data_IF_184656703282
#
_entry.id   IF_184656703282
#
_cell.length_a   1.000
_cell.length_b   1.000
_cell.length_c   1.000
_cell.angle_alpha   90.00
_cell.angle_beta   90.00
_cell.angle_gamma   90.00
#
_symmetry.space_group_name_H-M   'P 1'
#
loop_
_entity.id
_entity.type
_entity.pdbx_description
1 polymer ?
#
# COMPACT_ATOMS: atom_id res chain seq x y z
N UNK A 1 -1.94 -29.28 15.66
CA UNK A 1 -1.22 -27.56 14.99
C UNK A 1 -1.28 -28.22 13.87
N UNK A 2 -1.37 -26.76 13.03
CA UNK A 2 -1.10 -26.36 11.22
C UNK A 2 0.58 -26.93 11.47
N UNK A 3 0.66 -26.91 10.39
CA UNK A 3 2.33 -27.36 9.87
C UNK A 3 2.26 -26.79 8.06
N UNK A 4 3.33 -25.72 7.92
CA UNK A 4 3.42 -25.71 6.05
C UNK A 4 4.80 -26.50 5.30
N UNK A 5 4.48 -26.63 4.39
CA UNK A 5 5.67 -27.26 3.52
C UNK A 5 5.55 -26.10 2.58
N UNK A 6 6.75 -25.37 2.07
CA UNK A 6 7.35 -24.44 1.43
C UNK A 6 7.63 -25.02 -0.36
N UNK A 7 7.37 -24.46 -1.01
CA UNK A 7 7.71 -24.53 -2.21
C UNK A 7 9.35 -24.57 -2.48
N UNK A 8 9.71 -25.65 -2.81
CA UNK A 8 11.11 -25.73 -3.01
C UNK A 8 11.93 -24.47 -4.00
N UNK A 9 11.36 -23.84 -4.89
CA UNK A 9 11.78 -22.67 -6.12
C UNK A 9 11.46 -21.52 -5.00
N UNK A 10 12.70 -20.90 -3.93
CA UNK A 10 12.39 -19.98 -3.30
C UNK A 10 12.77 -18.69 -3.65
N UNK A 11 11.91 -17.13 -3.68
CA UNK A 11 12.44 -16.26 -4.27
C UNK A 11 13.24 -15.38 -3.78
N UNK A 12 14.33 -15.39 -4.55
CA UNK A 12 15.33 -14.10 -4.34
C UNK A 12 15.43 -12.77 -4.34
N UNK A 13 15.58 -12.21 -3.44
CA UNK A 13 15.59 -10.29 -2.96
C UNK A 13 16.73 -10.22 -3.62
N UNK A 14 16.96 -9.54 -4.82
CA UNK A 14 18.25 -8.78 -5.13
C UNK A 14 17.98 -6.78 -4.08
N UNK A 15 18.83 -7.16 -3.53
CA UNK A 15 18.99 -5.84 -2.95
C UNK A 15 19.75 -4.78 -3.37
N UNK A 16 19.46 -4.23 -3.93
CA UNK A 16 20.26 -2.53 -4.51
C UNK A 16 20.02 -1.62 -3.49
N UNK A 17 19.76 -1.58 -2.65
CA UNK A 17 18.93 -0.37 -1.45
C UNK A 17 17.93 -0.99 -0.24
N UNK A 18 18.33 -0.15 0.54
CA UNK A 18 17.34 -0.12 1.90
C UNK A 18 15.72 0.29 1.06
N UNK A 19 14.45 -0.55 1.07
CA UNK A 19 13.36 -0.81 0.86
C UNK A 19 12.48 0.08 2.10
N UNK A 20 11.41 0.70 2.28
CA UNK A 20 10.81 1.78 2.82
C UNK A 20 10.58 1.05 4.32
N UNK A 21 10.18 -0.31 4.23
CA UNK A 21 10.28 -1.00 5.59
C UNK A 21 11.42 -1.00 6.01
N UNK A 22 12.45 -1.56 5.72
CA UNK A 22 13.92 -1.66 6.32
C UNK A 22 14.46 -0.21 6.97
N UNK A 23 13.63 1.52 5.88
CA UNK A 23 14.19 2.84 6.15
C UNK A 23 12.97 3.33 7.53
N UNK A 24 12.37 2.77 7.91
CA UNK A 24 10.76 2.72 9.08
C UNK A 24 12.20 1.76 10.34
N UNK A 25 12.39 0.50 10.08
CA UNK A 25 13.27 -0.09 11.02
C UNK A 25 14.58 0.12 11.61
N UNK A 26 15.15 1.58 10.68
CA UNK A 26 16.49 1.93 10.59
C UNK A 26 15.99 3.73 11.55
N UNK A 27 14.70 4.18 11.81
CA UNK A 27 14.38 5.39 12.13
C UNK A 27 14.54 5.57 13.77
N UNK A 28 14.92 6.63 13.67
CA UNK A 28 14.78 6.82 15.35
C UNK A 28 13.39 6.69 15.88
N UNK A 29 12.63 6.41 15.91
CA UNK A 29 11.01 5.98 16.62
C UNK A 29 10.75 4.62 16.08
N UNK A 30 11.65 3.99 15.17
CA UNK A 30 11.36 2.01 15.17
C UNK A 30 10.96 1.28 16.27
N UNK A 31 11.43 1.85 17.47
CA UNK A 31 10.89 1.20 18.49
C UNK A 31 9.58 1.14 18.90
N UNK A 32 8.77 2.49 18.20
CA UNK A 32 7.35 2.98 18.76
C UNK A 32 6.24 2.45 17.47
N UNK A 33 7.20 2.45 16.40
CA UNK A 33 6.23 1.76 15.19
C UNK A 33 5.85 1.16 14.91
N UNK A 34 6.23 -0.07 15.56
CA UNK A 34 6.09 -1.66 15.57
C UNK A 34 4.78 -1.53 16.35
N UNK A 35 3.97 -0.77 17.88
CA UNK A 35 3.74 -0.98 18.54
C UNK A 35 2.39 -0.01 18.66
N UNK A 36 2.40 1.21 18.79
CA UNK A 36 1.85 2.16 19.21
C UNK A 36 1.68 3.52 18.19
N UNK A 37 2.61 3.92 16.99
CA UNK A 37 2.62 4.86 15.99
C UNK A 37 2.96 4.26 14.63
N UNK A 38 1.86 4.75 14.11
CA UNK A 38 1.81 4.13 12.82
C UNK A 38 1.90 5.11 11.55
N UNK A 39 2.80 6.52 12.34
CA UNK A 39 2.71 7.74 11.61
C UNK A 39 4.31 7.95 11.15
N UNK A 40 5.32 7.16 10.75
CA UNK A 40 6.44 6.86 10.40
C UNK A 40 6.13 8.38 9.16
N UNK A 41 7.05 9.15 9.31
CA UNK A 41 8.69 9.14 9.98
C UNK A 41 8.54 10.06 11.42
N UNK A 42 7.19 10.53 11.73
CA UNK A 42 6.41 11.18 12.70
C UNK A 42 6.62 10.49 13.89
N UNK A 43 7.02 11.07 15.04
CA UNK A 43 7.15 10.60 16.71
C UNK A 43 5.85 10.62 16.96
N UNK A 44 4.59 11.06 16.14
CA UNK A 44 3.46 10.38 16.74
C UNK A 44 2.23 11.01 16.06
N UNK A 45 1.23 10.64 16.23
CA UNK A 45 -0.23 11.50 15.10
C UNK A 45 -0.24 12.71 15.53
N UNK A 46 -0.13 13.68 16.70
CA UNK A 46 -0.18 14.78 16.89
C UNK A 46 1.31 15.19 15.99
N UNK A 47 2.62 15.26 16.03
CA UNK A 47 3.29 15.63 14.94
C UNK A 47 3.13 15.26 13.61
N UNK A 48 2.41 14.02 13.28
CA UNK A 48 2.24 14.04 12.09
C UNK A 48 1.31 14.81 11.53
N UNK A 49 0.05 15.12 12.27
CA UNK A 49 -1.23 16.01 11.84
C UNK A 49 -0.50 17.99 12.02
N UNK A 50 0.49 17.66 12.75
CA UNK A 50 0.87 19.05 12.50
C UNK A 50 1.83 19.51 11.18
N UNK A 51 2.56 18.60 11.05
CA UNK A 51 3.88 18.53 9.82
C UNK A 51 2.84 18.25 8.29
N UNK A 52 1.61 17.51 8.33
CA UNK A 52 0.34 17.38 7.39
C UNK A 52 -0.43 19.09 7.04
N UNK A 53 -0.69 19.47 7.97
CA UNK A 53 -1.46 20.92 8.14
C UNK A 53 -0.43 21.98 7.71
N UNK A 54 0.91 21.92 8.08
CA UNK A 54 1.69 22.87 7.42
C UNK A 54 2.30 22.75 6.00
N UNK A 55 2.03 21.29 5.68
CA UNK A 55 2.34 21.15 4.00
C UNK A 55 0.96 20.70 3.01
N UNK A 56 0.27 21.17 3.31
CA UNK A 56 -0.97 21.89 2.81
C UNK A 56 -1.72 22.73 3.18
N UNK A 57 -1.18 23.73 4.10
CA UNK A 57 -1.88 24.82 4.07
C UNK A 57 -1.29 25.61 3.32
N UNK A 58 -2.01 26.95 3.34
CA UNK A 58 -1.49 28.13 1.74
C UNK A 58 -0.61 28.81 2.52
N UNK A 59 0.76 28.09 3.41
CA UNK A 59 1.65 29.03 4.07
C UNK A 59 3.19 29.04 3.15
N UNK A 60 3.60 30.02 2.85
CA UNK A 60 5.16 30.16 2.00
C UNK A 60 6.06 29.09 3.17
N UNK A 61 7.29 28.71 2.61
CA UNK A 61 8.02 27.61 3.12
C UNK A 61 9.04 28.66 4.40
N UNK A 62 8.98 30.11 4.63
CA UNK A 62 9.45 31.35 5.45
C UNK A 62 8.58 31.29 6.68
N UNK A 63 7.17 31.20 6.08
CA UNK A 63 6.14 31.30 7.55
C UNK A 63 6.09 30.25 7.89
N UNK A 64 6.64 28.74 7.25
CA UNK A 64 6.82 27.53 7.79
C UNK A 64 7.90 27.89 8.65
N UNK A 65 8.99 28.08 8.42
CA UNK A 65 10.04 28.36 9.11
C UNK A 65 9.70 29.25 10.50
N UNK A 66 9.30 30.59 10.09
CA UNK A 66 8.94 31.41 11.02
C UNK A 66 8.19 30.86 12.11
N UNK A 67 6.90 30.07 12.02
CA UNK A 67 6.23 29.43 12.89
C UNK A 67 7.18 28.31 13.86
N UNK A 68 8.26 27.25 12.97
CA UNK A 68 9.04 26.57 13.87
C UNK A 68 9.62 26.91 14.65
N UNK A 69 10.37 28.36 14.47
CA UNK A 69 11.23 29.02 15.31
C UNK A 69 10.12 29.91 16.11
N UNK A 70 9.15 29.89 16.80
CA UNK A 70 7.94 30.47 17.47
C UNK A 70 8.70 29.80 18.95
N UNK A 71 8.58 30.71 20.32
CA UNK A 71 8.72 30.07 21.65
C UNK A 71 7.73 28.91 22.07
N UNK A 72 6.94 29.20 22.00
CA UNK A 72 5.83 28.45 21.90
C UNK A 72 6.03 26.57 21.28
N UNK A 73 6.61 26.71 19.74
CA UNK A 73 7.01 25.79 19.46
C UNK A 73 8.15 24.40 19.59
N UNK A 74 9.22 25.55 20.58
CA UNK A 74 10.30 25.18 21.08
C UNK A 74 10.20 24.36 22.69
N UNK A 75 8.57 24.54 23.37
CA UNK A 75 8.03 23.53 24.11
C UNK A 75 8.09 22.24 23.70
N UNK A 76 7.63 22.27 22.29
CA UNK A 76 6.86 20.86 22.26
C UNK A 76 7.39 20.58 20.23
N UNK A 77 8.73 20.46 20.24
CA UNK A 77 9.18 20.68 18.79
C UNK A 77 8.79 19.14 18.04
N UNK A 78 8.23 20.07 16.74
CA UNK A 78 8.03 18.80 15.57
C UNK A 78 8.90 17.58 15.42
N UNK A 79 8.70 17.05 14.52
CA UNK A 79 9.82 15.83 14.30
C UNK A 79 11.02 16.52 13.74
N UNK A 80 10.66 17.73 12.60
CA UNK A 80 11.65 17.96 11.55
C UNK A 80 11.75 19.87 12.04
N UNK A 81 13.28 20.37 11.74
CA UNK A 81 13.62 21.53 12.47
C UNK A 81 13.51 22.80 11.13
N UNK A 82 13.19 22.72 9.81
CA UNK A 82 12.60 23.69 8.77
C UNK A 82 11.67 23.16 7.82
N UNK A 83 11.29 24.01 6.96
CA UNK A 83 10.14 23.58 6.02
C UNK A 83 10.61 22.38 4.94
N UNK A 84 12.37 22.62 4.83
CA UNK A 84 12.85 21.89 3.76
C UNK A 84 13.00 20.74 4.29
N UNK A 85 13.14 20.16 5.64
CA UNK A 85 13.18 18.98 6.66
C UNK A 85 12.03 18.09 6.32
N UNK A 86 10.60 18.98 6.04
CA UNK A 86 9.29 18.70 5.99
C UNK A 86 9.38 18.16 4.25
N UNK A 87 10.16 18.84 4.09
CA UNK A 87 9.61 18.49 2.14
C UNK A 87 10.32 17.37 1.78
N UNK A 88 11.39 17.37 2.56
CA UNK A 88 12.68 15.98 2.36
C UNK A 88 11.70 14.77 2.76
N UNK A 89 11.00 14.89 4.13
CA UNK A 89 9.94 14.05 4.21
C UNK A 89 9.26 13.59 3.72
N UNK A 90 8.29 14.54 2.95
CA UNK A 90 7.13 14.10 2.43
C UNK A 90 7.83 13.34 1.16
N UNK A 91 9.08 13.86 0.53
CA UNK A 91 9.58 13.34 -0.78
C UNK A 91 9.98 11.99 -0.20
N UNK A 92 10.31 11.91 0.75
CA UNK A 92 10.96 10.25 1.00
C UNK A 92 9.44 9.05 1.48
N UNK A 93 8.45 9.72 1.17
CA UNK A 93 7.39 8.82 1.65
C UNK A 93 6.82 7.92 0.12
N UNK A 94 6.21 7.06 0.17
CA UNK A 94 5.95 6.18 -0.87
C UNK A 94 5.11 6.85 -1.98
N UNK A 95 5.60 6.91 -3.42
CA UNK A 95 4.85 7.54 -4.59
C UNK A 95 3.52 6.61 -3.97
N UNK A 96 2.25 7.38 -4.33
CA UNK A 96 0.86 6.77 -4.78
C UNK A 96 0.37 6.92 -5.81
N UNK A 97 -0.38 6.22 -6.71
CA UNK A 97 -0.61 6.07 -8.24
C UNK A 97 -1.48 6.92 -8.44
N UNK A 98 -0.65 8.18 -9.55
CA UNK A 98 -1.92 9.15 -9.64
C UNK A 98 -2.98 8.71 -10.79
N UNK A 99 -4.16 9.32 -10.58
CA UNK A 99 -5.72 9.15 -11.35
C UNK A 99 -5.10 10.22 -12.34
N UNK A 100 -6.20 8.62 -13.50
CA UNK A 100 -6.25 9.71 -14.91
C UNK A 100 -7.63 9.70 -15.23
N UNK A 101 -8.11 10.75 -16.26
CA UNK A 101 -9.65 10.49 -16.57
C UNK A 101 -9.39 10.42 -18.13
N UNK A 102 -10.36 9.79 -18.53
CA UNK A 102 -10.67 9.78 -20.30
C UNK A 102 -11.96 9.70 -20.51
N UNK A 103 -12.19 10.73 -21.57
CA UNK A 103 -13.88 10.51 -22.59
C UNK A 103 -13.71 8.83 -23.05
N UNK A 104 -14.57 7.79 -22.67
CA UNK A 104 -14.60 6.85 -23.22
C UNK A 104 -16.04 7.42 -24.52
N UNK A 105 -15.51 6.81 -25.86
CA UNK A 105 -16.31 6.43 -27.00
C UNK A 105 -16.41 4.97 -27.35
N UNK A 106 -17.55 4.48 -27.60
CA UNK A 106 -18.51 3.48 -27.68
C UNK A 106 -18.55 3.77 -29.19
N UNK A 107 -18.20 3.11 -29.78
CA UNK A 107 -17.98 3.48 -31.55
C UNK A 107 -18.86 4.56 -31.87
N UNK A 108 -19.98 4.61 -32.89
CA UNK A 108 -20.93 5.63 -33.25
C UNK A 108 -21.64 6.01 -32.26
N UNK A 109 -21.91 5.66 -31.22
CA UNK A 109 -22.81 5.52 -30.28
C UNK A 109 -22.78 7.40 -29.57
N UNK A 110 -23.45 8.26 -29.97
CA UNK A 110 -23.79 9.56 -29.10
C UNK A 110 -24.53 9.54 -27.55
N UNK A 111 -23.84 9.67 -26.54
CA UNK A 111 -24.17 9.38 -25.46
C UNK A 111 -24.58 11.13 -24.93
N UNK A 112 -25.70 10.91 -23.94
CA UNK A 112 -26.47 12.52 -23.84
C UNK A 112 -25.34 13.04 -22.82
N UNK A 113 -24.69 11.98 -22.08
CA UNK A 113 -23.15 12.62 -20.92
C UNK A 113 -22.26 11.92 -21.09
N UNK A 114 -21.34 12.55 -21.34
CA UNK A 114 -20.07 11.63 -21.72
C UNK A 114 -19.45 10.48 -20.46
N UNK A 115 -19.41 9.39 -21.28
CA UNK A 115 -18.83 8.29 -20.22
C UNK A 115 -17.18 9.00 -20.10
N UNK A 116 -17.33 9.21 -18.98
CA UNK A 116 -15.79 9.37 -17.77
C UNK A 116 -15.70 7.63 -17.55
N UNK A 117 -14.22 7.39 -17.68
CA UNK A 117 -13.22 7.03 -17.23
C UNK A 117 -12.29 6.92 -15.95
N UNK A 118 -12.20 6.65 -14.91
CA UNK A 118 -11.18 7.44 -13.97
C UNK A 118 -10.47 6.23 -13.85
N UNK A 119 -8.87 6.17 -13.62
CA UNK A 119 -8.39 5.10 -13.78
C UNK A 119 -6.90 5.35 -12.82
N UNK A 120 -5.71 4.49 -12.81
CA UNK A 120 -4.48 4.52 -12.16
C UNK A 120 -3.84 3.24 -13.17
N UNK A 121 -2.92 3.59 -13.13
CA UNK A 121 -1.90 2.72 -14.16
C UNK A 121 -1.88 1.51 -13.09
N UNK A 122 -2.46 0.18 -13.27
CA UNK A 122 -2.17 -1.27 -12.85
C UNK A 122 -1.22 -1.57 -12.48
N UNK A 123 -0.10 -1.30 -13.29
CA UNK A 123 1.00 -1.82 -12.97
C UNK A 123 1.77 -1.12 -11.32
N UNK A 124 1.36 0.41 -12.04
CA UNK A 124 1.71 0.75 -10.25
C UNK A 124 0.89 0.62 -9.17
N UNK A 125 -0.19 0.40 -9.13
CA UNK A 125 -0.85 0.13 -8.33
C UNK A 125 -0.58 -1.15 -7.65
N UNK A 126 0.08 -2.35 -8.67
CA UNK A 126 0.34 -3.69 -7.98
C UNK A 126 1.69 -3.54 -7.17
N UNK A 127 2.60 -2.40 -7.94
CA UNK A 127 3.83 -2.18 -7.33
C UNK A 127 3.67 -1.40 -5.75
N UNK A 128 3.15 -0.53 -5.80
CA UNK A 128 2.34 0.12 -4.38
C UNK A 128 1.91 -0.52 -3.53
N UNK A 129 0.93 -1.48 -3.95
CA UNK A 129 0.45 -2.55 -3.01
C UNK A 129 1.43 -3.83 -2.49
N UNK A 130 1.70 -4.40 -3.21
CA UNK A 130 3.05 -4.50 -2.98
C UNK A 130 4.43 -4.21 -1.73
N UNK A 131 4.57 -3.09 -2.09
CA UNK A 131 5.44 -2.25 -1.38
C UNK A 131 5.09 -2.05 -0.22
N UNK A 132 3.36 -2.05 0.28
CA UNK A 132 3.07 -1.39 1.05
C UNK A 132 3.38 -2.47 2.59
N UNK A 133 4.14 -1.55 3.35
CA UNK A 133 4.47 -1.91 5.35
C UNK A 133 3.86 -2.61 5.77
N UNK A 134 2.07 -1.88 5.82
CA UNK A 134 1.15 -2.57 6.32
C UNK A 134 0.77 -4.08 6.36
N UNK A 135 0.60 -4.28 4.62
CA UNK A 135 0.74 -5.85 4.38
C UNK A 135 1.94 -7.31 4.93
N UNK A 136 2.87 -6.19 5.12
CA UNK A 136 4.67 -7.48 5.21
C UNK A 136 4.11 -8.43 6.14
N UNK A 137 3.23 -8.48 7.44
CA UNK A 137 3.07 -9.31 8.03
C UNK A 137 2.38 -10.27 8.03
N UNK A 138 0.94 -9.86 6.54
CA UNK A 138 0.25 -10.84 5.86
C UNK A 138 0.28 -11.32 4.93
N UNK A 139 1.95 -11.26 4.08
CA UNK A 139 1.85 -11.91 2.76
C UNK A 139 3.22 -12.60 2.36
N UNK A 140 2.10 -13.92 1.82
CA UNK A 140 2.88 -14.79 1.60
C UNK A 140 3.99 -14.95 0.30
N UNK A 141 5.19 -14.78 -0.01
CA UNK A 141 6.04 -14.43 -0.74
C UNK A 141 5.79 -15.54 -1.73
N UNK A 142 6.03 -16.44 -1.59
CA UNK A 142 6.03 -18.16 -2.33
C UNK A 142 5.22 -19.28 -2.13
N UNK A 143 4.69 -20.21 -2.73
CA UNK A 143 3.29 -21.19 -2.44
C UNK A 143 3.53 -22.17 -1.22
N UNK A 144 2.68 -22.47 -0.72
CA UNK A 144 2.95 -23.41 0.52
C UNK A 144 2.04 -24.58 0.68
N UNK A 145 2.04 -25.76 1.37
CA UNK A 145 0.90 -26.43 1.40
C UNK A 145 0.95 -26.64 2.74
N UNK A 146 -0.26 -26.15 3.37
CA UNK A 146 -0.74 -26.31 4.91
C UNK A 146 -1.07 -27.97 4.82
N UNK A 147 -1.21 -28.25 6.22
CA UNK A 147 -1.78 -29.39 6.54
C UNK A 147 -2.09 -28.85 8.06
N UNK A 148 -3.16 -30.00 8.66
CA UNK A 148 -4.13 -29.35 9.68
C UNK A 148 -4.49 -31.15 10.44
N UNK A 149 -4.71 -30.80 11.90
CA UNK A 149 -4.79 -32.00 12.30
C UNK A 149 -3.83 -33.14 12.59
N UNK A 150 -4.17 -34.54 13.53
CA UNK A 150 -3.23 -35.63 13.86
C UNK A 150 -3.38 -35.95 12.86
N UNK A 151 -3.38 -36.22 11.37
CA UNK A 151 -3.24 -37.30 10.20
C UNK A 151 -3.02 -36.12 9.26
N UNK A 152 -2.55 -34.85 9.40
CA UNK A 152 -1.81 -34.05 8.50
C UNK A 152 -2.36 -34.14 7.34
N UNK A 153 -3.79 -33.49 7.31
CA UNK A 153 -4.90 -33.72 5.93
C UNK A 153 -4.18 -32.18 5.50
N UNK A 154 -4.73 -31.99 3.87
CA UNK A 154 -4.36 -31.20 3.49
C UNK A 154 -5.17 -29.60 3.46
N UNK A 155 -4.83 -28.51 3.79
CA UNK A 155 -6.07 -27.40 4.23
C UNK A 155 -5.49 -26.86 2.91
N UNK A 156 -6.83 -25.81 2.98
CA UNK A 156 -6.32 -24.54 1.69
C UNK A 156 -7.26 -23.68 2.42
N UNK A 157 -6.20 -22.74 2.14
CA UNK A 157 -6.70 -20.51 3.27
C UNK A 157 -6.38 -20.30 2.58
N UNK A 158 -5.03 -19.41 2.26
CA UNK A 158 -4.55 -18.30 1.65
C UNK A 158 -4.50 -18.56 -0.03
N UNK A 159 -4.65 -17.83 -1.94
CA UNK A 159 -4.38 -18.24 -2.58
C UNK A 159 -2.88 -18.69 -2.71
N UNK A 160 -2.03 -18.41 -2.00
CA UNK A 160 -0.65 -19.03 -1.82
C UNK A 160 -0.04 -20.93 -1.22
N UNK A 161 -1.62 -20.82 -0.91
CA UNK A 161 -1.88 -22.49 -0.03
C UNK A 161 -2.28 -23.39 -1.27
N UNK A 162 -2.66 -22.78 -2.14
CA UNK A 162 -3.36 -23.49 -3.34
C UNK A 162 -2.18 -24.30 -4.25
N UNK A 163 -3.19 -25.37 -5.07
CA UNK A 163 -2.07 -26.37 -6.00
C UNK A 163 -2.21 -25.59 -7.29
N UNK A 164 -3.01 -24.42 -7.58
CA UNK A 164 -2.63 -23.79 -8.84
C UNK A 164 -1.52 -22.73 -8.34
N UNK A 165 -1.22 -22.29 -6.96
CA UNK A 165 -0.13 -21.15 -6.79
C UNK A 165 1.28 -22.46 -7.13
N UNK A 166 1.08 -23.58 -6.44
CA UNK A 166 2.42 -24.11 -6.55
C UNK A 166 2.94 -24.69 -8.56
N UNK A 167 1.91 -24.98 -8.99
CA UNK A 167 1.79 -25.33 -10.52
C UNK A 167 2.20 -24.28 -11.29
N UNK A 168 1.99 -22.65 -11.01
CA UNK A 168 2.76 -21.36 -11.31
C UNK A 168 3.91 -21.50 -10.67
N UNK A 169 4.67 -21.41 -9.71
CA UNK A 169 5.49 -22.00 -9.36
C UNK A 169 6.91 -22.55 -9.39
N UNK A 170 6.02 -23.92 -9.78
CA UNK A 170 6.91 -25.00 -10.60
C UNK A 170 7.52 -24.65 -12.19
N UNK A 171 7.01 -23.86 -12.74
CA UNK A 171 7.13 -23.33 -14.35
C UNK A 171 8.02 -21.67 -14.29
N UNK A 172 8.36 -21.17 -13.03
CA UNK A 172 8.93 -20.03 -12.92
C UNK A 172 10.72 -20.33 -12.63
N UNK A 173 11.66 -19.79 -13.33
CA UNK A 173 13.03 -20.11 -13.35
C UNK A 173 12.90 -19.82 -11.75
N UNK A 174 14.64 -20.64 -11.28
CA UNK A 174 14.71 -20.59 -9.98
C UNK A 174 14.87 -19.19 -9.63
N UNK A 175 14.72 -19.04 -8.17
CA UNK A 175 15.15 -17.54 -7.22
C UNK A 175 14.13 -16.57 -7.82
N UNK A 176 12.94 -16.75 -8.83
CA UNK A 176 11.45 -16.18 -9.45
C UNK A 176 10.42 -16.20 -8.11
N UNK A 177 9.47 -15.33 -8.57
CA UNK A 177 7.90 -15.32 -8.02
C UNK A 177 7.40 -14.72 -8.56
N UNK A 178 5.47 -14.77 -8.35
CA UNK A 178 4.75 -14.37 -9.28
C UNK A 178 4.05 -13.61 -7.90
N UNK A 179 3.63 -12.44 -8.40
CA UNK A 179 2.47 -11.96 -7.67
C UNK A 179 0.55 -12.18 -8.74
N UNK A 180 0.08 -12.74 -7.90
CA UNK A 180 -1.22 -12.76 -8.38
C UNK A 180 -2.17 -11.72 -7.91
N UNK A 181 -3.41 -11.43 -9.01
CA UNK A 181 -3.82 -10.32 -8.71
C UNK A 181 -5.40 -10.57 -9.27
N UNK A 182 -5.96 -10.20 -8.09
CA UNK A 182 -7.55 -10.40 -8.17
C UNK A 182 -8.58 -9.48 -8.33
N UNK A 183 -8.77 -9.55 -9.72
CA UNK A 183 -9.71 -7.71 -9.97
C UNK A 183 -11.13 -7.98 -9.26
N UNK A 184 -12.06 -7.39 -8.82
CA UNK A 184 -13.54 -7.34 -8.20
C UNK A 184 -13.91 -6.27 -8.87
N UNK A 185 -15.40 -6.31 -9.65
CA UNK A 185 -15.79 -5.03 -10.04
C UNK A 185 -17.45 -5.19 -8.96
N UNK A 186 -18.00 -4.34 -8.81
CA UNK A 186 -19.34 -4.62 -8.74
C UNK A 186 -20.06 -2.94 -8.70
N UNK A 187 -21.47 -2.54 -8.72
CA UNK A 187 -22.21 -1.44 -8.77
C UNK A 187 -21.85 -0.80 -7.00
N UNK A 188 -21.41 0.11 -6.93
CA UNK A 188 -21.23 0.90 -5.97
C UNK A 188 -22.23 2.33 -6.29
N UNK A 189 -23.20 2.88 -5.06
CA UNK A 189 -23.66 4.04 -5.03
C UNK A 189 -22.96 4.80 -4.35
N UNK A 190 -23.03 6.22 -5.32
CA UNK A 190 -21.90 7.09 -4.79
C UNK A 190 -22.78 8.54 -3.79
N UNK A 191 -23.78 8.35 -4.32
CA UNK A 191 -24.92 9.32 -3.71
C UNK A 191 -26.06 8.71 -3.29
N UNK A 192 -26.23 8.53 -1.57
CA UNK A 192 -27.55 8.27 -1.18
C UNK A 192 -28.47 9.63 -1.45
N UNK A 193 -29.27 9.54 -1.78
CA UNK A 193 -30.92 10.62 -1.25
C UNK A 193 -30.25 12.07 -2.66
N UNK A 194 -29.48 12.29 -3.54
CA UNK A 194 -29.41 13.37 -4.18
C UNK A 194 -28.58 12.95 -5.54
N UNK A 195 -29.29 12.54 -6.45
CA UNK A 195 -28.70 12.48 -7.64
C UNK A 195 -28.52 11.12 -8.15
N UNK A 196 -28.78 10.22 -7.67
CA UNK A 196 -28.77 8.54 -7.82
C UNK A 196 -27.39 8.25 -8.73
N UNK A 197 -26.44 9.00 -8.46
CA UNK A 197 -25.14 8.61 -9.16
C UNK A 197 -24.32 7.15 -8.65
N UNK A 198 -24.02 6.25 -9.49
CA UNK A 198 -23.30 5.05 -9.40
C UNK A 198 -22.11 4.71 -10.23
N UNK A 199 -21.43 4.12 -9.70
CA UNK A 199 -20.13 3.90 -10.55
C UNK A 199 -19.88 2.31 -10.53
N UNK A 200 -19.06 1.54 -11.34
CA UNK A 200 -18.85 0.52 -11.33
C UNK A 200 -16.96 0.54 -11.27
N UNK A 201 -16.74 0.41 -10.01
CA UNK A 201 -15.11 0.34 -9.74
C UNK A 201 -14.86 -1.03 -10.29
N UNK A 202 -13.48 -1.01 -10.74
CA UNK A 202 -12.49 -2.65 -10.66
C UNK A 202 -11.96 -2.31 -9.23
N UNK A 203 -12.00 -3.40 -8.55
CA UNK A 203 -11.15 -2.98 -7.42
C UNK A 203 -9.79 -4.18 -7.64
N UNK A 204 -8.50 -3.97 -7.22
CA UNK A 204 -7.63 -4.83 -7.70
C UNK A 204 -7.07 -5.20 -6.10
N UNK A 205 -6.73 -6.76 -5.70
CA UNK A 205 -6.04 -7.18 -4.59
C UNK A 205 -5.09 -8.05 -5.00
N UNK A 206 -3.99 -7.85 -3.97
CA UNK A 206 -2.75 -8.92 -4.66
C UNK A 206 -3.02 -10.55 -3.56
N UNK A 207 -3.04 -11.75 -4.50
CA UNK A 207 -3.23 -12.77 -4.01
C UNK A 207 -2.49 -13.24 -3.01
N UNK A 208 -1.50 -12.80 -2.78
CA UNK A 208 -0.10 -13.21 -1.68
C UNK A 208 -0.29 -11.99 -0.62
N UNK A 209 -1.56 -11.35 -0.40
CA UNK A 209 -2.00 -10.98 0.62
C UNK A 209 -2.72 -12.14 1.47
N UNK A 210 -2.94 -11.80 2.42
CA UNK A 210 -3.95 -12.59 3.34
C UNK A 210 -5.26 -11.83 3.61
N UNK A 211 -6.37 -12.86 3.39
CA UNK A 211 -7.83 -12.44 3.34
C UNK A 211 -8.09 -11.78 4.78
N UNK A 212 -9.10 -10.52 4.63
CA UNK A 212 -9.11 -9.97 6.44
C UNK A 212 -8.05 -9.06 7.00
N UNK A 213 -7.50 -8.73 6.43
CA UNK A 213 -6.61 -7.48 7.05
C UNK A 213 -7.24 -6.35 6.24
#
# INVERSE_FOLDING_TARGET
GTSRDYHPNVPITYSVGENHLQKMDHNVHAAIHHTENLYYPFASKAKFNLGYWLSVGALSQKEVDVFLHLEHTGNNPPSFSTSKDLRIWIKGLPEVPLWYHQKIQVGSYKTKVPLMLYWRDGLKVVKHLFANSVFAPCMDFWPYWEFEGPDNQRAYGEFMSADLAWEIQDQLPPGHSFIGVIGASDKTPLTIGTGNKEMHPLLILLANIHAGV
#
